data_IF_733067045474
#
_entry.id   IF_733067045474
#
_cell.length_a   1.000
_cell.length_b   1.000
_cell.length_c   1.000
_cell.angle_alpha   90.00
_cell.angle_beta   90.00
_cell.angle_gamma   90.00
#
_symmetry.space_group_name_H-M   'P 1'
#
loop_
_entity.id
_entity.type
_entity.pdbx_description
1 polymer ?
#
# COMPACT_ATOMS: atom_id res chain seq x y z
N UNK A 1 16.96 18.99 12.91
CA UNK A 1 16.53 19.66 11.62
C UNK A 1 17.68 20.05 11.10
N UNK A 2 18.99 19.46 10.92
CA UNK A 2 20.14 19.87 9.85
C UNK A 2 19.73 20.22 8.43
N UNK A 3 19.00 19.09 7.63
CA UNK A 3 18.78 19.53 6.57
C UNK A 3 17.39 20.77 6.04
N UNK A 4 16.26 20.85 7.10
CA UNK A 4 15.50 21.87 6.82
C UNK A 4 16.38 23.20 7.11
N UNK A 5 16.89 23.35 8.07
CA UNK A 5 17.72 24.72 8.56
C UNK A 5 19.06 25.10 7.42
N UNK A 6 19.60 23.90 7.09
CA UNK A 6 21.25 24.09 6.20
C UNK A 6 20.84 24.01 4.56
N UNK A 7 19.90 23.73 4.20
CA UNK A 7 19.64 22.68 2.77
C UNK A 7 18.41 23.22 1.98
N UNK A 8 17.50 23.68 3.04
CA UNK A 8 16.00 23.65 2.36
C UNK A 8 15.81 25.68 2.71
N UNK A 9 15.59 25.86 3.82
CA UNK A 9 15.12 27.11 4.42
C UNK A 9 16.01 28.66 3.93
N UNK A 10 17.30 28.31 3.84
CA UNK A 10 18.53 29.20 3.29
C UNK A 10 17.75 29.80 2.21
N UNK A 11 17.35 29.36 1.05
CA UNK A 11 16.72 29.37 -0.45
C UNK A 11 15.60 29.19 -0.69
N UNK A 12 14.75 28.95 0.10
CA UNK A 12 13.41 28.65 -0.09
C UNK A 12 12.70 29.31 0.94
N UNK A 13 11.65 30.49 0.47
CA UNK A 13 10.67 30.90 1.59
C UNK A 13 9.89 30.05 1.09
N UNK A 14 8.91 29.57 2.66
CA UNK A 14 8.15 28.35 2.60
C UNK A 14 7.31 28.33 3.91
N UNK A 15 6.14 28.15 3.69
CA UNK A 15 5.10 28.23 5.02
C UNK A 15 5.15 26.53 5.58
N UNK A 16 5.34 26.05 6.48
CA UNK A 16 5.41 24.96 7.23
C UNK A 16 4.84 24.48 8.23
N UNK A 17 3.69 23.98 7.67
CA UNK A 17 2.95 23.35 8.82
C UNK A 17 3.24 21.84 9.54
N UNK A 18 3.99 22.33 11.10
CA UNK A 18 5.10 21.39 11.37
C UNK A 18 4.18 20.49 12.20
N UNK A 19 4.26 19.26 12.39
CA UNK A 19 3.68 18.29 13.23
C UNK A 19 4.78 17.22 13.78
N UNK A 20 4.63 17.11 14.82
CA UNK A 20 5.41 16.17 16.00
C UNK A 20 5.32 15.32 15.97
N UNK A 21 5.45 13.93 14.92
CA UNK A 21 5.45 12.60 15.18
C UNK A 21 6.14 12.01 15.92
N UNK A 22 6.86 11.90 16.76
CA UNK A 22 7.79 11.60 17.65
C UNK A 22 7.55 10.88 18.87
N UNK A 23 7.90 9.39 19.44
CA UNK A 23 6.98 8.60 19.67
C UNK A 23 6.38 9.28 21.22
N UNK A 24 6.87 10.14 21.96
CA UNK A 24 6.87 10.88 22.97
C UNK A 24 5.69 11.76 22.77
N UNK A 25 5.61 12.54 22.01
CA UNK A 25 4.65 13.53 21.39
C UNK A 25 3.18 12.76 20.69
N UNK A 26 3.55 11.56 19.63
CA UNK A 26 2.35 10.71 19.88
C UNK A 26 1.98 10.00 21.27
N UNK A 27 2.62 9.70 22.31
CA UNK A 27 2.03 8.98 23.61
C UNK A 27 1.24 10.68 24.38
N UNK A 28 1.87 11.53 24.28
CA UNK A 28 1.37 12.67 25.06
C UNK A 28 -0.11 13.22 24.17
N UNK A 29 -0.07 13.07 23.53
CA UNK A 29 -1.74 13.13 22.36
C UNK A 29 -2.37 12.16 22.67
N UNK A 30 -1.88 10.70 22.54
CA UNK A 30 -2.64 9.86 22.14
C UNK A 30 -3.12 9.75 20.93
N UNK A 31 -1.93 9.94 20.37
CA UNK A 31 -2.06 9.35 18.72
C UNK A 31 -2.59 10.05 17.78
N UNK A 32 -3.25 11.53 18.56
CA UNK A 32 -4.23 12.20 17.86
C UNK A 32 -3.28 13.58 16.86
N UNK A 33 -2.27 13.35 16.78
CA UNK A 33 -1.15 14.49 15.98
C UNK A 33 -0.81 13.71 14.92
N UNK A 34 -0.91 12.46 15.02
CA UNK A 34 -1.22 11.51 13.97
C UNK A 34 -2.24 12.16 12.58
N UNK A 35 -3.03 11.64 13.41
CA UNK A 35 -4.78 11.82 12.84
C UNK A 35 -4.91 13.69 12.04
N UNK A 36 -4.84 14.55 12.94
CA UNK A 36 -4.31 15.98 12.70
C UNK A 36 -3.40 16.55 11.43
N UNK A 37 -2.32 15.54 11.67
CA UNK A 37 -0.98 15.63 9.98
C UNK A 37 -1.40 14.85 8.75
N UNK A 38 -2.44 13.87 8.69
CA UNK A 38 -3.18 13.58 7.97
C UNK A 38 -4.38 14.46 7.36
N UNK A 39 -5.02 15.07 7.93
CA UNK A 39 -6.18 16.36 7.94
C UNK A 39 -5.30 17.30 7.00
N UNK A 40 -4.22 17.41 7.70
CA UNK A 40 -3.17 18.83 7.20
C UNK A 40 -2.88 18.76 5.59
N UNK A 41 -2.36 17.12 5.52
CA UNK A 41 -2.27 17.16 4.19
C UNK A 41 -3.36 16.80 3.20
N UNK A 42 -4.68 16.46 3.19
CA UNK A 42 -5.27 16.80 2.69
C UNK A 42 -5.95 18.14 2.37
N UNK A 43 -5.55 18.86 3.13
CA UNK A 43 -6.20 20.44 3.22
C UNK A 43 -5.10 20.78 2.10
N UNK A 44 -3.47 20.64 2.65
CA UNK A 44 -2.33 21.25 1.50
C UNK A 44 -1.88 20.67 0.87
N UNK A 45 -2.33 19.68 0.70
CA UNK A 45 -1.61 18.47 -0.87
C UNK A 45 -0.52 18.02 -0.51
N UNK A 46 0.34 18.40 0.27
CA UNK A 46 1.87 17.71 0.57
C UNK A 46 2.53 17.65 2.12
N UNK A 47 3.02 16.97 1.95
CA UNK A 47 3.76 16.66 3.10
C UNK A 47 4.95 15.67 2.92
N UNK A 48 5.57 16.52 3.85
CA UNK A 48 6.91 15.66 3.99
C UNK A 48 7.21 14.81 5.44
N UNK A 49 7.81 13.68 5.28
CA UNK A 49 7.55 12.91 6.64
C UNK A 49 8.78 12.45 6.89
N UNK A 50 9.49 12.30 7.96
CA UNK A 50 10.68 12.02 8.78
C UNK A 50 10.09 10.45 9.38
N UNK A 51 11.14 9.55 9.70
CA UNK A 51 10.63 8.28 10.18
C UNK A 51 10.79 8.09 11.48
N UNK A 52 9.66 7.49 11.56
CA UNK A 52 8.88 7.40 12.92
C UNK A 52 9.01 5.59 13.47
N UNK A 53 9.42 5.63 15.24
CA UNK A 53 9.37 4.45 15.73
C UNK A 53 7.50 4.32 15.40
N UNK A 54 7.74 2.90 15.49
CA UNK A 54 6.50 1.69 15.56
C UNK A 54 6.66 1.27 16.56
N UNK A 55 5.80 1.50 18.00
CA UNK A 55 6.58 0.42 19.38
C UNK A 55 5.87 -0.82 18.89
N UNK A 56 6.99 -1.64 19.85
CA UNK A 56 6.94 -3.49 20.07
C UNK A 56 6.56 -3.21 21.52
N UNK A 57 6.65 -4.23 22.27
CA UNK A 57 6.62 -4.41 23.64
C UNK A 57 7.98 -3.68 24.23
N UNK A 58 9.09 -3.68 23.52
CA UNK A 58 10.37 -2.91 24.04
C UNK A 58 10.25 -1.64 23.89
N UNK A 59 9.81 -1.23 23.25
CA UNK A 59 9.45 0.17 22.71
C UNK A 59 8.28 1.02 23.92
N UNK A 60 7.74 -0.63 24.29
CA UNK A 60 6.81 0.52 25.38
C UNK A 60 7.43 0.99 26.68
N UNK A 61 8.38 -0.45 27.09
CA UNK A 61 8.90 -0.26 28.18
C UNK A 61 10.23 1.01 27.91
N UNK A 62 10.83 0.87 27.24
CA UNK A 62 11.59 2.02 26.72
C UNK A 62 11.22 3.34 26.76
N UNK A 63 10.11 3.93 26.45
CA UNK A 63 9.26 5.03 26.32
C UNK A 63 8.19 5.37 27.78
N UNK A 64 8.62 4.21 28.15
CA UNK A 64 7.41 4.36 29.29
C UNK A 64 5.49 4.46 28.60
N UNK A 65 5.33 4.25 27.62
CA UNK A 65 4.08 4.20 27.08
C UNK A 65 2.77 3.74 27.25
N UNK A 66 1.88 4.43 27.07
CA UNK A 66 0.81 4.49 27.68
C UNK A 66 -0.16 3.12 27.07
N UNK A 67 0.15 2.97 25.26
CA UNK A 67 0.19 1.87 25.04
C UNK A 67 0.71 1.39 23.98
N UNK A 68 0.31 -0.04 23.26
CA UNK A 68 1.43 0.14 21.80
C UNK A 68 0.28 1.03 20.78
N UNK A 69 1.29 2.09 20.44
CA UNK A 69 0.28 2.72 19.63
C UNK A 69 0.63 1.85 17.89
N UNK A 70 -0.55 2.31 17.23
CA UNK A 70 -0.60 2.03 15.73
C UNK A 70 0.47 2.50 15.20
N UNK A 71 0.83 2.20 13.78
CA UNK A 71 2.00 2.79 12.63
C UNK A 71 1.67 4.11 12.43
N UNK A 72 1.97 4.95 12.61
CA UNK A 72 2.13 6.47 11.73
C UNK A 72 1.46 6.33 10.57
N UNK A 73 2.35 5.66 9.80
CA UNK A 73 2.51 4.97 8.29
C UNK A 73 1.13 4.90 8.06
N UNK A 74 0.97 3.90 8.37
CA UNK A 74 -0.16 3.31 8.77
C UNK A 74 -1.92 3.98 8.69
N UNK A 75 -1.93 4.75 9.93
CA UNK A 75 -2.66 5.72 10.01
C UNK A 75 -3.07 7.10 8.87
N UNK A 76 -1.66 7.57 8.31
CA UNK A 76 -1.82 8.30 7.45
C UNK A 76 -1.99 8.24 6.37
N UNK A 77 -1.66 6.92 5.95
CA UNK A 77 -2.36 5.81 4.29
C UNK A 77 -3.94 6.17 4.13
N UNK A 78 -4.20 5.32 5.68
CA UNK A 78 -6.08 4.92 5.63
C UNK A 78 -6.24 5.98 5.59
N UNK A 79 -6.25 7.43 6.13
CA UNK A 79 -6.94 8.24 5.78
C UNK A 79 -6.43 8.93 4.57
N UNK A 80 -5.07 8.99 3.83
CA UNK A 80 -5.35 9.61 2.52
C UNK A 80 -5.38 8.64 1.71
N UNK A 81 -5.57 7.47 1.68
CA UNK A 81 -5.64 6.54 0.50
C UNK A 81 -4.70 6.44 -0.44
N UNK A 82 -4.64 5.94 -1.49
CA UNK A 82 -3.50 5.97 -2.77
C UNK A 82 -2.47 4.86 -2.64
N UNK A 83 -1.42 4.93 -3.61
CA UNK A 83 -0.41 4.26 -3.93
C UNK A 83 1.17 5.04 -3.43
N UNK A 84 1.86 4.07 -2.56
CA UNK A 84 2.81 4.26 -2.12
C UNK A 84 3.98 3.83 -3.38
N UNK A 85 4.51 4.66 -4.05
CA UNK A 85 5.38 4.72 -5.16
C UNK A 85 6.94 4.65 -4.22
N UNK A 86 8.04 3.58 -4.91
CA UNK A 86 9.16 3.24 -4.16
C UNK A 86 10.23 3.30 -5.34
N UNK A 87 11.32 4.11 -5.74
CA UNK A 87 12.51 4.02 -6.37
C UNK A 87 13.56 4.23 -5.74
N UNK A 88 14.57 3.53 -6.35
CA UNK A 88 15.59 3.66 -6.10
C UNK A 88 16.83 4.77 -6.50
N UNK A 89 17.48 5.40 -5.64
CA UNK A 89 18.29 6.38 -5.72
C UNK A 89 19.67 5.68 -6.71
N UNK A 90 19.91 5.88 -7.81
CA UNK A 90 21.09 4.98 -8.53
C UNK A 90 22.12 5.92 -8.43
N UNK A 91 23.46 5.79 -7.75
CA UNK A 91 24.69 6.10 -7.80
C UNK A 91 25.64 5.95 -9.13
N UNK A 92 26.46 6.06 -9.60
CA UNK A 92 27.09 5.41 -10.86
C UNK A 92 28.04 4.86 -10.54
N UNK A 93 28.71 4.85 -9.00
CA UNK A 93 30.08 4.46 -8.38
C UNK A 93 29.82 3.12 -7.41
N UNK A 94 28.08 2.65 -7.23
CA UNK A 94 27.69 1.70 -6.19
C UNK A 94 27.59 0.63 -7.30
N UNK A 95 27.84 -0.31 -7.05
CA UNK A 95 27.48 -1.53 -7.87
C UNK A 95 26.24 -2.40 -7.03
N UNK A 96 25.33 -2.62 -8.37
CA UNK A 96 23.86 -3.15 -7.80
C UNK A 96 23.81 -4.76 -8.04
N UNK A 97 23.26 -5.21 -7.12
CA UNK A 97 23.14 -6.91 -6.62
C UNK A 97 22.94 -7.67 -7.76
N UNK A 98 22.16 -7.07 -8.57
CA UNK A 98 21.18 -7.59 -9.95
C UNK A 98 22.63 -6.97 -11.01
N UNK A 99 23.38 -7.21 -11.68
CA UNK A 99 24.02 -5.95 -12.33
C UNK A 99 23.44 -5.55 -13.68
N UNK A 100 22.44 -6.53 -13.88
CA UNK A 100 21.94 -6.03 -15.22
C UNK A 100 20.67 -4.89 -15.35
N UNK A 101 20.28 -4.27 -13.72
CA UNK A 101 19.62 -3.48 -13.55
C UNK A 101 19.59 -2.25 -13.50
N UNK A 102 20.10 -1.74 -15.18
CA UNK A 102 20.45 -0.51 -15.53
C UNK A 102 19.80 0.92 -15.41
N UNK A 103 18.44 0.56 -15.30
CA UNK A 103 17.59 1.68 -15.18
C UNK A 103 16.70 1.09 -13.54
N UNK A 104 16.63 2.45 -12.75
CA UNK A 104 15.43 2.12 -11.25
C UNK A 104 14.35 1.17 -11.76
N UNK A 105 13.79 0.39 -10.73
CA UNK A 105 12.43 -0.56 -10.90
C UNK A 105 12.21 0.43 -9.66
N UNK A 106 10.52 0.78 -10.67
CA UNK A 106 9.81 1.80 -9.29
C UNK A 106 8.62 0.70 -8.87
N UNK A 107 8.41 0.63 -7.87
CA UNK A 107 6.87 -0.63 -6.84
C UNK A 107 5.72 1.09 -6.84
N UNK A 108 5.01 0.42 -7.15
CA UNK A 108 3.68 1.48 -7.16
C UNK A 108 3.21 0.29 -6.11
N UNK A 109 2.95 0.31 -4.62
CA UNK A 109 2.24 -0.19 -3.75
C UNK A 109 1.08 0.20 -3.45
N UNK A 110 -0.04 -1.14 -3.77
CA UNK A 110 -1.69 -0.54 -3.37
C UNK A 110 -1.67 -0.38 -1.54
N UNK A 111 -1.94 0.80 -1.05
CA UNK A 111 -1.80 0.71 0.34
C UNK A 111 -3.25 1.00 0.93
N UNK A 112 -3.99 -0.25 0.71
CA UNK A 112 -5.85 -0.52 1.37
C UNK A 112 -5.60 -1.84 1.11
N UNK A 113 -6.50 -2.32 2.43
CA UNK A 113 -7.07 -3.14 2.39
C UNK A 113 -6.25 -4.60 2.91
N UNK A 114 -6.50 -5.68 2.00
CA UNK A 114 -5.82 -7.12 2.05
C UNK A 114 -5.22 -7.41 3.69
N UNK A 115 -4.11 -7.87 3.34
CA UNK A 115 -3.28 -8.22 5.25
C UNK A 115 -3.03 -7.55 6.23
N UNK A 116 -3.19 -6.29 5.73
CA UNK A 116 -2.75 -4.84 6.42
C UNK A 116 -4.62 -4.23 7.08
N UNK A 117 -5.26 -5.31 6.82
CA UNK A 117 -7.03 -4.56 7.28
C UNK A 117 -7.52 -5.86 7.47
N UNK A 118 -6.87 -6.89 7.81
CA UNK A 118 -7.36 -8.46 7.81
C UNK A 118 -7.80 -8.60 9.01
N UNK A 119 -9.12 -9.42 9.80
CA UNK A 119 -8.62 -10.19 10.90
C UNK A 119 -8.94 -11.51 10.80
N UNK A 120 -7.78 -12.23 12.13
CA UNK A 120 -7.62 -13.50 12.28
C UNK A 120 -7.75 -13.65 13.84
N UNK A 121 -7.39 -14.92 13.56
CA UNK A 121 -7.59 -15.26 15.18
C UNK A 121 -7.11 -16.57 15.14
N UNK A 122 -6.39 -17.58 16.06
CA UNK A 122 -6.39 -18.95 16.61
C UNK A 122 -7.45 -19.65 16.69
N UNK A 123 -8.10 -20.60 16.16
CA UNK A 123 -8.82 -21.76 16.11
C UNK A 123 -8.65 -22.70 17.09
N UNK A 124 -9.37 -22.86 18.41
CA UNK A 124 -9.21 -23.62 19.69
C UNK A 124 -9.26 -25.26 19.64
N UNK A 125 -9.94 -25.66 18.09
CA UNK A 125 -10.19 -26.74 18.31
C UNK A 125 -11.20 -27.12 17.13
N UNK A 126 -11.60 -28.27 17.24
CA UNK A 126 -12.11 -29.07 15.77
C UNK A 126 -13.80 -28.06 15.40
N UNK A 127 -14.13 -27.52 14.49
CA UNK A 127 -15.22 -26.68 14.22
C UNK A 127 -15.30 -26.49 12.69
N UNK A 128 -16.28 -25.58 12.12
CA UNK A 128 -16.54 -25.23 10.92
C UNK A 128 -16.74 -23.59 11.18
N UNK A 129 -15.49 -23.02 9.75
CA UNK A 129 -15.06 -21.94 9.33
C UNK A 129 -16.11 -21.62 8.38
N UNK A 130 -16.78 -20.49 8.39
CA UNK A 130 -17.75 -19.89 7.68
C UNK A 130 -17.46 -18.85 7.00
N UNK A 131 -17.32 -18.03 5.87
CA UNK A 131 -16.88 -16.70 5.47
C UNK A 131 -18.34 -16.10 4.73
N UNK A 132 -19.81 -15.20 5.42
CA UNK A 132 -20.58 -14.97 5.62
C UNK A 132 -20.77 -13.17 4.93
N UNK A 133 -20.96 -12.62 4.01
CA UNK A 133 -21.69 -11.49 4.02
C UNK A 133 -23.10 -11.64 4.14
N UNK A 134 -23.57 -10.27 4.26
CA UNK A 134 -25.26 -10.20 4.51
C UNK A 134 -25.38 -8.50 3.36
N UNK A 135 -26.75 -9.22 2.76
CA UNK A 135 -27.18 -7.33 2.14
C UNK A 135 -27.79 -6.76 3.06
N UNK A 136 -27.13 -5.63 3.06
CA UNK A 136 -27.80 -5.00 3.95
C UNK A 136 -29.02 -3.54 3.08
N UNK A 137 -29.72 -4.30 2.35
CA UNK A 137 -30.58 -3.70 1.89
C UNK A 137 -32.16 -5.22 1.50
N UNK A 138 -31.81 -6.20 1.52
CA UNK A 138 -31.89 -8.02 0.69
C UNK A 138 -32.16 -7.41 -0.27
N UNK A 139 -31.92 -7.01 -1.19
CA UNK A 139 -31.69 -7.21 -2.27
C UNK A 139 -30.92 -8.09 -3.00
N UNK A 140 -29.47 -8.25 -2.85
CA UNK A 140 -28.80 -9.15 -3.03
C UNK A 140 -29.13 -10.43 -2.02
N UNK A 141 -29.25 -11.70 -2.45
CA UNK A 141 -28.96 -13.10 -1.60
C UNK A 141 -27.68 -13.03 -0.78
N UNK A 142 -27.31 -13.16 0.64
CA UNK A 142 -26.92 -13.48 1.55
C UNK A 142 -25.86 -14.22 1.10
N UNK A 143 -24.53 -14.28 1.47
CA UNK A 143 -23.59 -14.86 0.31
C UNK A 143 -23.04 -15.86 2.19
N UNK A 144 -23.01 -16.92 1.90
CA UNK A 144 -22.50 -18.29 2.54
C UNK A 144 -21.10 -19.09 2.00
N UNK A 145 -20.13 -19.08 2.60
CA UNK A 145 -18.88 -19.85 1.81
C UNK A 145 -18.68 -20.83 3.34
N UNK A 146 -18.45 -22.19 3.11
CA UNK A 146 -17.81 -22.86 4.06
C UNK A 146 -16.19 -22.67 3.86
N UNK A 147 -15.21 -22.27 4.83
CA UNK A 147 -14.00 -22.02 4.18
C UNK A 147 -13.25 -23.28 4.59
N UNK A 148 -13.69 -24.37 5.63
CA UNK A 148 -12.40 -25.13 6.38
C UNK A 148 -13.48 -25.48 7.16
N UNK A 149 -13.42 -27.12 7.41
CA UNK A 149 -13.99 -27.82 8.65
C UNK A 149 -12.57 -28.12 9.03
N UNK A 150 -12.54 -27.92 10.48
CA UNK A 150 -11.47 -27.94 11.20
C UNK A 150 -11.35 -29.75 11.98
N UNK A 151 -10.42 -30.12 12.05
CA UNK A 151 -10.66 -31.39 12.89
C UNK A 151 -9.42 -31.14 14.68
N UNK A 152 -9.25 -29.80 14.31
CA UNK A 152 -8.24 -29.78 15.67
C UNK A 152 -7.69 -28.41 15.77
N UNK A 153 -6.91 -27.99 16.43
CA UNK A 153 -6.20 -26.41 16.55
C UNK A 153 -5.57 -26.04 15.14
N UNK A 154 -5.85 -24.21 14.83
CA UNK A 154 -5.60 -23.82 13.41
C UNK A 154 -5.58 -22.48 13.64
N UNK A 155 -5.09 -21.55 12.72
CA UNK A 155 -5.82 -20.39 12.51
C UNK A 155 -6.58 -20.15 11.43
N UNK A 156 -6.94 -18.78 11.06
CA UNK A 156 -8.07 -18.10 10.27
C UNK A 156 -7.86 -17.17 10.04
N UNK A 157 -7.79 -16.30 8.84
CA UNK A 157 -7.77 -15.01 8.40
C UNK A 157 -8.71 -14.63 7.56
N UNK A 158 -9.62 -13.67 7.57
CA UNK A 158 -10.32 -13.16 6.60
C UNK A 158 -9.61 -11.52 6.11
N UNK A 159 -9.71 -11.28 4.60
CA UNK A 159 -9.34 -10.00 4.33
C UNK A 159 -10.04 -9.46 2.97
N UNK A 160 -10.16 -8.19 3.01
CA UNK A 160 -10.93 -7.81 1.55
C UNK A 160 -9.94 -6.45 0.79
N UNK A 161 -10.76 -6.27 -0.12
CA UNK A 161 -10.48 -4.78 -0.89
C UNK A 161 -11.92 -4.37 -1.33
N UNK A 162 -11.64 -3.16 -1.99
CA UNK A 162 -13.23 -2.02 -2.56
C UNK A 162 -12.67 -2.24 -3.95
N UNK A 163 -13.63 -1.80 -4.80
CA UNK A 163 -13.50 -1.90 -6.28
C UNK A 163 -13.17 -0.01 -6.46
N UNK A 164 -13.57 0.76 -5.48
CA UNK A 164 -13.21 2.04 -5.59
C UNK A 164 -11.41 1.86 -5.33
N UNK A 165 -11.13 1.75 -4.04
CA UNK A 165 -9.50 1.77 -3.90
C UNK A 165 -9.01 0.94 -5.13
N UNK A 166 -9.40 0.16 -5.52
CA UNK A 166 -8.43 -0.61 -6.58
C UNK A 166 -8.56 0.36 -8.15
N UNK A 167 -9.80 1.26 -8.91
CA UNK A 167 -9.67 1.87 -9.67
C UNK A 167 -8.86 3.12 -9.47
N UNK A 168 -8.75 3.80 -7.96
CA UNK A 168 -7.55 4.77 -7.32
C UNK A 168 -6.02 4.50 -7.74
N UNK A 169 -5.82 2.68 -7.28
CA UNK A 169 -4.53 2.10 -7.57
C UNK A 169 -4.04 2.24 -8.89
N UNK A 170 -5.16 1.62 -9.64
CA UNK A 170 -5.16 1.80 -11.35
C UNK A 170 -4.86 3.09 -11.26
N UNK A 171 -5.62 3.57 -11.80
CA UNK A 171 -4.99 5.32 -12.14
C UNK A 171 -3.59 6.08 -11.82
N UNK A 172 -3.64 5.76 -11.11
CA UNK A 172 -2.41 6.48 -9.91
C UNK A 172 -1.26 5.82 -11.00
N UNK A 173 -1.34 5.05 -11.21
CA UNK A 173 -0.54 3.97 -11.74
C UNK A 173 -0.24 3.77 -12.81
N UNK A 174 -1.43 3.95 -13.46
CA UNK A 174 -1.44 4.25 -14.83
C UNK A 174 -0.86 5.66 -15.31
N UNK A 175 -1.07 7.09 -14.41
CA UNK A 175 -1.15 8.24 -14.24
C UNK A 175 0.79 8.51 -14.28
N UNK A 176 1.33 7.53 -13.12
CA UNK A 176 2.70 7.54 -12.56
C UNK A 176 3.72 7.06 -14.08
N UNK A 177 3.19 5.58 -14.10
CA UNK A 177 3.81 5.26 -15.58
C UNK A 177 4.12 6.34 -16.73
N UNK A 178 2.90 6.83 -17.02
CA UNK A 178 2.89 7.60 -18.50
C UNK A 178 3.92 8.96 -17.86
N UNK A 179 3.68 9.76 -17.13
CA UNK A 179 4.65 10.71 -16.68
C UNK A 179 6.51 10.51 -16.63
N UNK A 180 6.55 8.91 -16.06
CA UNK A 180 8.01 8.79 -15.95
C UNK A 180 8.06 7.97 -17.48
N UNK A 181 7.42 8.03 -18.33
CA UNK A 181 7.76 7.13 -19.70
C UNK A 181 8.12 5.68 -19.48
N UNK A 182 7.56 4.93 -18.56
CA UNK A 182 7.81 3.81 -18.14
C UNK A 182 6.90 2.57 -18.64
N UNK A 183 7.40 1.27 -18.90
CA UNK A 183 6.17 0.15 -19.02
C UNK A 183 5.39 -0.09 -17.56
N UNK A 184 4.37 -0.12 -17.54
CA UNK A 184 3.44 -0.73 -16.23
C UNK A 184 3.49 -2.32 -16.58
N UNK A 185 3.40 -2.69 -15.46
CA UNK A 185 3.37 -4.60 -15.01
C UNK A 185 2.23 -4.30 -13.61
N UNK A 186 1.56 -5.06 -13.74
CA UNK A 186 0.13 -5.14 -12.60
C UNK A 186 0.89 -7.10 -12.25
N UNK A 187 0.96 -7.56 -10.99
CA UNK A 187 1.24 -8.72 -10.79
C UNK A 187 0.38 -9.21 -9.98
N UNK A 188 -0.40 -10.52 -10.11
CA UNK A 188 -1.16 -11.02 -8.97
C UNK A 188 -1.17 -12.90 -9.22
N UNK A 189 -2.00 -13.38 -8.37
CA UNK A 189 -2.22 -15.02 -7.94
C UNK A 189 -3.41 -14.90 -8.57
N UNK A 190 -3.94 -14.74 -9.70
CA UNK A 190 -5.44 -14.91 -10.05
C UNK A 190 -5.79 -16.15 -10.36
N UNK A 191 -4.85 -17.16 -11.13
CA UNK A 191 -5.07 -18.20 -11.15
C UNK A 191 -5.28 -19.24 -9.78
N UNK A 192 -5.18 -18.64 -8.94
CA UNK A 192 -5.54 -19.44 -7.67
C UNK A 192 -6.39 -18.64 -6.75
N UNK A 193 -6.44 -17.32 -6.02
CA UNK A 193 -7.40 -16.06 -6.78
C UNK A 193 -8.28 -15.53 -7.39
N UNK A 194 -9.32 -16.68 -8.13
CA UNK A 194 -10.09 -16.68 -9.11
C UNK A 194 -10.50 -15.03 -9.01
N UNK A 195 -11.24 -14.90 -7.79
CA UNK A 195 -12.77 -14.28 -7.31
C UNK A 195 -11.93 -12.63 -7.11
N UNK A 196 -11.11 -12.92 -6.35
CA UNK A 196 -10.45 -11.44 -5.15
C UNK A 196 -9.15 -11.07 -6.58
N UNK A 197 -7.80 -11.91 -6.61
CA UNK A 197 -7.13 -11.29 -7.32
C UNK A 197 -7.33 -11.39 -9.02
N UNK A 198 -8.61 -11.65 -9.76
CA UNK A 198 -9.38 -11.61 -10.87
C UNK A 198 -9.92 -10.17 -10.69
N UNK A 199 -10.47 -9.75 -10.00
CA UNK A 199 -11.01 -8.37 -9.94
C UNK A 199 -10.01 -7.17 -9.71
N UNK A 200 -8.97 -7.28 -9.47
CA UNK A 200 -7.80 -6.09 -9.53
C UNK A 200 -7.41 -6.30 -11.20
N UNK A 201 -7.06 -7.92 -11.39
CA UNK A 201 -6.61 -7.70 -13.22
C UNK A 201 -7.79 -7.22 -13.94
N UNK A 202 -9.06 -7.58 -13.95
CA UNK A 202 -10.35 -7.22 -14.48
C UNK A 202 -10.10 -5.11 -14.52
N UNK A 203 -10.31 -4.88 -13.22
CA UNK A 203 -10.80 -3.38 -13.40
C UNK A 203 -9.16 -2.65 -13.94
N UNK A 204 -7.96 -2.87 -13.81
CA UNK A 204 -6.70 -2.55 -14.68
C UNK A 204 -7.04 -2.73 -15.78
N UNK A 205 -7.34 -3.75 -16.34
CA UNK A 205 -7.19 -4.49 -18.05
C UNK A 205 -8.64 -2.83 -18.69
N UNK A 206 -9.88 -3.14 -17.78
CA UNK A 206 -11.05 -2.44 -18.39
C UNK A 206 -10.22 -0.66 -18.41
N UNK A 207 -9.98 0.01 -17.48
CA UNK A 207 -9.16 1.27 -17.31
C UNK A 207 -8.26 1.24 -18.34
N UNK A 208 -7.10 0.64 -18.64
CA UNK A 208 -6.10 0.26 -19.52
C UNK A 208 -6.85 0.65 -21.19
N UNK A 209 -8.10 -0.77 -21.57
CA UNK A 209 -8.18 -0.89 -22.84
C UNK A 209 -9.13 0.91 -23.03
N UNK A 210 -10.04 1.03 -21.51
CA UNK A 210 -10.94 2.10 -22.43
C UNK A 210 -10.55 3.81 -22.10
N UNK A 211 -9.19 4.00 -21.29
CA UNK A 211 -8.41 5.19 -20.81
C UNK A 211 -7.40 5.83 -21.54
N UNK A 212 -6.14 4.50 -21.15
CA UNK A 212 -4.60 4.67 -21.58
C UNK A 212 -4.46 4.35 -22.23
N UNK A 213 -4.66 3.21 -22.92
CA UNK A 213 -4.07 2.48 -24.30
C UNK A 213 -3.58 3.49 -25.34
N UNK A 214 -4.28 4.13 -25.75
CA UNK A 214 -3.73 5.17 -26.83
C UNK A 214 -2.66 6.17 -26.15
N UNK A 215 -2.47 6.56 -25.07
CA UNK A 215 -1.49 6.77 -24.47
C UNK A 215 -0.53 6.71 -24.38
N UNK A 216 -0.57 5.41 -23.85
CA UNK A 216 0.93 4.32 -23.63
C UNK A 216 1.38 4.05 -24.63
N UNK A 217 0.61 3.60 -26.45
CA UNK A 217 0.90 3.16 -27.40
C UNK A 217 1.71 4.43 -28.06
N UNK A 218 1.18 5.71 -27.87
CA UNK A 218 1.72 6.67 -28.33
C UNK A 218 3.25 7.30 -27.19
N UNK A 219 3.65 6.89 -26.24
CA UNK A 219 4.58 7.06 -25.70
C UNK A 219 5.49 5.55 -25.69
N UNK A 220 5.05 5.09 -26.84
CA UNK A 220 6.02 3.28 -26.95
C UNK A 220 6.41 2.99 -25.55
N UNK A 221 5.49 3.13 -24.75
CA UNK A 221 5.18 2.07 -23.55
C UNK A 221 4.09 1.31 -23.27
N UNK A 222 3.68 0.35 -22.59
CA UNK A 222 2.83 -0.76 -22.40
C UNK A 222 2.13 -0.93 -20.96
N UNK A 223 1.28 -1.68 -20.98
CA UNK A 223 0.65 -2.42 -19.81
C UNK A 223 0.94 -3.74 -20.00
N UNK A 224 1.07 -4.47 -19.26
CA UNK A 224 0.94 -5.97 -19.04
C UNK A 224 0.23 -6.54 -17.85
N UNK A 225 -0.25 -7.32 -18.06
CA UNK A 225 -0.82 -7.81 -16.69
C UNK A 225 0.28 -9.50 -16.42
N UNK A 226 0.88 -9.97 -15.53
CA UNK A 226 1.38 -10.95 -15.18
C UNK A 226 0.96 -12.04 -13.83
N UNK A 227 1.40 -13.20 -13.70
CA UNK A 227 1.44 -13.89 -12.54
C UNK A 227 2.61 -13.61 -11.51
N UNK A 228 2.67 -13.46 -10.32
CA UNK A 228 3.55 -12.94 -9.13
C UNK A 228 4.88 -14.08 -9.60
N UNK A 229 4.75 -15.01 -9.68
CA UNK A 229 6.01 -15.73 -9.56
C UNK A 229 6.39 -15.41 -11.11
N UNK A 230 5.98 -15.55 -12.03
CA UNK A 230 6.82 -15.13 -13.42
C UNK A 230 7.17 -13.59 -13.18
N UNK A 231 6.40 -12.31 -12.55
CA UNK A 231 6.86 -11.24 -12.75
C UNK A 231 7.90 -10.95 -12.05
N UNK A 232 8.00 -11.95 -10.82
CA UNK A 232 9.53 -11.63 -10.12
C UNK A 232 11.27 -12.11 -10.68
N UNK A 233 10.50 -13.23 -11.32
CA UNK A 233 11.66 -14.06 -12.64
C UNK A 233 11.87 -13.35 -13.25
N UNK A 234 11.30 -12.44 -14.09
CA UNK A 234 11.38 -11.90 -15.18
C UNK A 234 12.06 -10.35 -14.57
N UNK A 235 11.70 -10.12 -13.40
CA UNK A 235 12.41 -8.61 -13.14
C UNK A 235 13.91 -9.13 -12.57
N UNK A 236 14.39 -10.08 -12.49
CA UNK A 236 15.39 -10.69 -11.87
C UNK A 236 16.44 -11.05 -13.67
N UNK A 237 15.58 -10.31 -14.35
CA UNK A 237 16.12 -10.32 -15.98
C UNK A 237 15.71 -9.66 -16.96
N UNK A 238 15.44 -8.31 -16.23
CA UNK A 238 14.99 -7.27 -16.85
C UNK A 238 16.55 -6.10 -16.63
N UNK A 239 16.22 -5.27 -17.72
CA UNK A 239 17.24 -4.05 -17.56
C UNK A 239 16.93 -2.64 -17.06
#
# INVERSE_FOLDING_TARGET
DLIKDKLILPFLDVELHTYDLGIEYRDKTDDQVTIDCANAIKKYNVGIKCATITPDEKRVEEFKLKKMWKSPNGTIRNILGGTVFREAIICKNIPRLVPGWEKPIIIGRHAHGDQYKATDFVVPGPGKLELKWVSNDGKQENICHVVHDYKGPGIALAMYNTDESIIDFAHSSFKYALERKYPLYLSTKNTILKKYDGRFKDIFQEIYDKQYKSQFESNNIWYEHRLIDDMVAYSMKSE
#
